data_IF_606152658092
#
_entry.id   IF_606152658092
#
_cell.length_a   1.000
_cell.length_b   1.000
_cell.length_c   1.000
_cell.angle_alpha   90.00
_cell.angle_beta   90.00
_cell.angle_gamma   90.00
#
_symmetry.space_group_name_H-M   'P 1'
#
loop_
_entity.id
_entity.type
_entity.pdbx_description
1 polymer ?
#
# COMPACT_ATOMS: atom_id res chain seq x y z
N UNK A 1 36.14 29.36 -2.42
CA UNK A 1 35.31 28.95 -1.52
C UNK A 1 34.63 27.57 -1.87
N UNK A 2 35.38 26.35 -1.22
CA UNK A 2 34.90 25.51 -1.04
C UNK A 2 34.44 24.61 -0.65
N UNK A 3 32.77 24.12 -1.00
CA UNK A 3 31.32 23.96 -0.46
C UNK A 3 32.16 22.41 0.02
N UNK A 4 32.44 22.05 1.08
CA UNK A 4 32.60 21.26 1.85
C UNK A 4 31.06 20.46 1.70
N UNK A 5 30.77 19.12 0.59
CA UNK A 5 30.53 18.30 0.58
C UNK A 5 30.21 17.36 1.94
N UNK A 6 28.95 17.77 3.03
CA UNK A 6 28.93 16.78 3.95
C UNK A 6 28.25 15.80 3.13
N UNK A 7 28.81 14.95 3.20
CA UNK A 7 28.00 13.23 3.27
C UNK A 7 27.16 12.96 4.28
N UNK A 8 26.02 13.25 4.16
CA UNK A 8 24.95 13.07 5.02
C UNK A 8 25.09 11.16 4.79
N UNK A 9 25.59 10.95 5.76
CA UNK A 9 25.91 9.80 6.24
C UNK A 9 24.31 9.38 6.87
N UNK A 10 23.14 8.64 5.78
CA UNK A 10 21.97 8.52 6.32
C UNK A 10 22.33 6.84 7.23
N UNK A 11 22.28 6.92 8.69
CA UNK A 11 22.38 5.83 9.42
C UNK A 11 21.26 5.15 9.38
N UNK A 12 21.40 3.84 9.02
CA UNK A 12 20.02 3.05 8.90
C UNK A 12 19.82 2.54 10.38
N UNK A 13 18.58 2.81 10.67
CA UNK A 13 18.23 2.59 11.76
C UNK A 13 17.22 0.49 11.80
N UNK A 14 16.29 0.61 10.85
CA UNK A 14 15.99 -0.90 10.81
C UNK A 14 15.50 -1.10 8.72
N UNK A 15 15.13 -2.06 9.18
CA UNK A 15 14.30 -2.44 7.71
C UNK A 15 13.06 -3.40 8.03
N UNK A 16 12.25 -2.72 7.10
CA UNK A 16 10.98 -3.40 6.63
C UNK A 16 10.57 -4.22 6.10
N UNK A 17 9.94 -5.45 6.17
CA UNK A 17 9.88 -6.71 5.13
C UNK A 17 8.30 -6.50 4.91
N UNK A 18 8.48 -6.17 3.58
CA UNK A 18 6.87 -5.79 2.50
C UNK A 18 6.41 -6.77 2.04
N UNK A 19 5.11 -6.97 1.82
CA UNK A 19 4.56 -7.62 0.88
C UNK A 19 3.69 -7.07 0.17
N UNK A 20 3.44 -6.88 -1.12
CA UNK A 20 2.31 -6.27 -1.82
C UNK A 20 1.17 -7.19 -2.04
N UNK A 21 -0.34 -6.85 -1.86
CA UNK A 21 -1.44 -8.06 -2.05
C UNK A 21 -1.65 -8.57 -3.33
N UNK A 22 -2.07 -9.49 -3.82
CA UNK A 22 -2.08 -9.56 -5.29
C UNK A 22 -0.98 -10.23 -5.88
N UNK A 23 0.05 -9.02 -5.99
CA UNK A 23 1.36 -9.66 -6.82
C UNK A 23 2.31 -10.67 -6.02
N UNK A 24 2.24 -10.29 -4.55
CA UNK A 24 2.84 -11.77 -3.90
C UNK A 24 4.43 -10.91 -3.95
N UNK A 25 4.46 -9.99 -4.84
CA UNK A 25 6.44 -9.30 -4.62
C UNK A 25 6.29 -9.10 -2.92
N UNK A 26 7.58 -9.37 -2.62
CA UNK A 26 8.61 -8.96 -1.51
C UNK A 26 9.53 -8.56 -1.08
N UNK A 27 9.80 -7.14 -0.42
CA UNK A 27 11.30 -6.59 -0.25
C UNK A 27 11.50 -6.29 0.94
N UNK A 28 12.45 -5.75 1.11
CA UNK A 28 12.50 -5.06 2.42
C UNK A 28 13.31 -3.52 2.33
N UNK A 29 12.26 -2.57 2.87
CA UNK A 29 12.54 -1.49 3.23
C UNK A 29 13.27 -0.64 4.38
N UNK A 30 14.54 0.20 4.34
CA UNK A 30 14.81 0.42 4.61
C UNK A 30 14.33 2.06 5.68
N UNK A 31 14.46 1.84 6.65
CA UNK A 31 14.24 3.27 7.85
C UNK A 31 15.43 3.47 8.07
N UNK A 32 15.82 4.59 7.92
CA UNK A 32 17.05 5.60 8.04
C UNK A 32 16.33 6.37 9.63
N UNK A 33 17.69 7.35 10.36
CA UNK A 33 17.46 8.14 11.07
C UNK A 33 16.79 9.54 10.54
N UNK A 34 16.68 9.74 9.58
CA UNK A 34 16.40 10.72 8.44
C UNK A 34 16.05 9.79 7.40
N UNK A 35 14.50 10.34 6.98
CA UNK A 35 13.81 10.30 5.56
C UNK A 35 13.61 11.57 4.60
N UNK A 36 14.19 11.76 3.23
CA UNK A 36 14.29 12.89 2.82
C UNK A 36 13.04 12.90 1.91
N UNK A 37 12.02 13.95 2.19
CA UNK A 37 10.78 14.31 1.19
C UNK A 37 11.14 14.45 -0.06
N UNK A 38 9.94 14.58 -1.09
CA UNK A 38 10.43 15.10 -2.54
C UNK A 38 10.38 16.70 -2.68
N UNK A 39 9.83 16.97 -1.51
CA UNK A 39 10.70 18.36 -1.10
C UNK A 39 11.30 19.07 -0.77
N UNK A 40 12.28 18.11 -0.96
CA UNK A 40 14.10 18.16 -0.24
C UNK A 40 14.12 18.70 1.56
N UNK A 41 12.91 18.34 2.52
CA UNK A 41 12.92 18.31 3.55
C UNK A 41 13.22 17.24 4.59
N UNK A 42 14.51 17.27 5.68
CA UNK A 42 15.02 16.32 6.05
C UNK A 42 13.98 16.21 7.56
N UNK A 43 13.38 15.10 7.30
CA UNK A 43 12.25 14.69 8.89
C UNK A 43 13.20 13.49 9.72
N UNK A 44 13.30 13.83 10.89
CA UNK A 44 13.82 13.03 11.95
C UNK A 44 12.99 11.66 11.85
N UNK A 45 13.59 10.54 11.94
CA UNK A 45 12.69 9.30 12.64
C UNK A 45 11.47 9.67 13.37
N UNK A 46 11.97 10.55 14.54
CA UNK A 46 10.85 10.57 15.57
C UNK A 46 9.30 11.27 15.05
N UNK A 47 9.64 11.88 13.86
CA UNK A 47 8.14 12.67 13.45
C UNK A 47 7.90 12.07 12.09
N UNK A 48 8.90 10.85 11.43
CA UNK A 48 8.41 10.57 10.59
C UNK A 48 6.80 9.91 10.19
N UNK A 49 6.06 10.01 9.85
CA UNK A 49 4.97 9.66 9.91
C UNK A 49 4.81 8.29 8.62
N UNK A 50 3.22 7.58 8.29
CA UNK A 50 3.13 6.74 8.25
C UNK A 50 2.91 6.91 6.67
N UNK A 51 2.27 8.25 6.21
CA UNK A 51 2.38 8.68 4.85
C UNK A 51 3.57 9.05 4.41
N UNK A 52 4.48 9.46 5.16
CA UNK A 52 6.06 9.41 4.43
C UNK A 52 6.68 8.42 4.16
N UNK A 53 6.38 7.51 4.94
CA UNK A 53 6.36 5.71 4.75
C UNK A 53 5.84 5.26 3.36
N UNK A 54 4.63 5.68 3.17
CA UNK A 54 3.91 5.61 1.92
C UNK A 54 4.37 6.08 0.89
N UNK A 55 5.27 7.74 0.81
CA UNK A 55 5.71 8.28 -0.17
C UNK A 55 7.17 7.39 -0.80
N UNK A 56 7.73 7.16 0.91
CA UNK A 56 8.94 6.60 0.25
C UNK A 56 8.93 4.59 -0.27
N UNK A 57 7.42 4.37 0.14
CA UNK A 57 7.52 2.89 -0.81
C UNK A 57 6.83 3.20 -2.43
N UNK A 58 6.43 4.24 -2.36
CA UNK A 58 5.74 4.52 -3.67
C UNK A 58 6.91 4.46 -4.84
N UNK A 59 8.21 5.03 -4.42
CA UNK A 59 9.42 5.82 -5.13
C UNK A 59 9.92 3.98 -5.52
N UNK A 60 9.37 3.04 -5.41
CA UNK A 60 10.28 1.99 -5.97
C UNK A 60 9.49 1.66 -7.15
N UNK A 61 9.94 0.93 -8.64
CA UNK A 61 9.56 1.00 -9.46
C UNK A 61 8.33 -0.61 -9.11
N UNK A 62 8.82 -1.65 -8.08
CA UNK A 62 8.12 -2.76 -8.30
C UNK A 62 6.27 -2.04 -7.41
N UNK A 63 6.40 -1.17 -5.91
CA UNK A 63 5.18 -0.84 -5.76
C UNK A 63 4.31 0.57 -7.28
N UNK A 64 5.21 1.15 -7.79
CA UNK A 64 4.72 2.16 -8.81
C UNK A 64 3.67 0.99 -10.19
N UNK A 65 4.54 -0.02 -10.31
CA UNK A 65 3.80 -0.90 -11.09
C UNK A 65 2.54 -1.75 -11.23
N UNK A 66 2.30 -1.52 -9.64
CA UNK A 66 1.13 -2.46 -8.90
C UNK A 66 0.42 -1.44 -8.93
N UNK A 67 0.55 -0.33 -7.93
CA UNK A 67 -0.10 0.29 -7.21
C UNK A 67 -0.18 2.25 -8.33
N UNK A 68 -1.01 2.01 -8.89
CA UNK A 68 -0.88 3.30 -9.77
C UNK A 68 -0.51 4.74 -9.34
N UNK A 69 -1.06 5.02 -8.39
CA UNK A 69 -1.22 5.91 -7.68
C UNK A 69 -1.13 5.58 -5.45
N UNK A 70 0.15 6.47 -5.34
CA UNK A 70 0.03 6.20 -3.70
C UNK A 70 -0.42 6.39 -2.60
N UNK A 71 -2.06 7.37 -3.33
CA UNK A 71 -3.55 7.40 -2.36
C UNK A 71 -4.05 5.70 -2.28
N UNK A 72 -3.67 5.20 -3.50
CA UNK A 72 -4.95 3.84 -4.44
C UNK A 72 -3.89 2.45 -3.45
N UNK A 73 -2.93 3.03 -2.17
CA UNK A 73 -2.70 1.95 -1.31
C UNK A 73 -3.11 2.35 0.19
N UNK A 74 -3.00 1.08 0.83
CA UNK A 74 -3.49 1.30 2.44
C UNK A 74 -2.38 -0.12 2.97
N UNK A 75 -1.48 0.62 4.01
CA UNK A 75 -0.41 -0.07 4.81
C UNK A 75 -1.54 -0.71 5.98
N UNK A 76 -0.68 -2.18 6.05
CA UNK A 76 -0.90 -2.74 7.12
C UNK A 76 -0.07 -3.20 8.05
N UNK A 77 -0.14 -3.32 9.27
CA UNK A 77 0.88 -3.80 9.76
C UNK A 77 0.68 -4.94 10.37
N UNK A 78 1.56 -6.00 10.14
CA UNK A 78 0.89 -7.50 10.50
C UNK A 78 1.29 -7.52 12.02
N UNK A 79 0.80 -8.68 12.79
CA UNK A 79 0.50 -9.01 13.86
C UNK A 79 1.51 -9.94 14.36
N UNK A 80 2.91 -9.39 14.96
CA UNK A 80 3.98 -10.53 15.12
C UNK A 80 3.92 -11.86 15.57
N UNK A 81 2.75 -12.59 16.08
CA UNK A 81 2.57 -13.28 16.64
C UNK A 81 1.69 -14.60 15.84
N UNK A 82 1.59 -14.38 14.58
CA UNK A 82 0.93 -15.47 13.63
C UNK A 82 1.43 -15.72 12.51
N UNK A 83 2.23 -15.29 11.85
CA UNK A 83 2.94 -15.59 10.27
C UNK A 83 3.95 -15.67 9.76
N UNK A 84 4.60 -17.13 10.08
CA UNK A 84 6.20 -17.00 9.45
C UNK A 84 6.01 -16.38 7.54
N UNK A 85 7.32 -16.34 6.75
CA UNK A 85 6.50 -16.01 5.24
C UNK A 85 6.28 -17.24 4.88
N UNK A 86 6.63 -18.52 5.04
CA UNK A 86 6.21 -19.67 4.75
C UNK A 86 4.48 -19.83 4.67
N UNK A 87 3.92 -19.29 5.81
CA UNK A 87 2.82 -19.44 6.00
C UNK A 87 1.72 -18.37 5.33
N UNK A 88 2.50 -17.35 4.90
CA UNK A 88 1.66 -16.58 4.36
C UNK A 88 1.18 -17.03 2.44
N UNK A 89 2.35 -18.03 2.10
CA UNK A 89 2.72 -18.47 0.49
C UNK A 89 1.51 -18.70 0.28
N UNK A 90 0.43 -19.69 1.59
CA UNK A 90 -0.44 -20.70 1.39
C UNK A 90 -1.55 -19.96 1.62
N UNK A 91 -1.38 -18.79 2.31
CA UNK A 91 -2.83 -17.66 2.26
C UNK A 91 -3.81 -17.23 1.30
N UNK A 92 -5.09 -16.80 1.57
CA UNK A 92 -5.80 -15.77 0.23
C UNK A 92 -5.24 -14.68 0.74
N UNK A 93 -5.69 -13.50 0.16
CA UNK A 93 -5.64 -12.01 1.00
C UNK A 93 -6.28 -11.67 1.58
N UNK A 94 -7.28 -11.98 2.19
CA UNK A 94 -8.63 -11.77 3.11
C UNK A 94 -7.97 -12.51 4.29
N UNK A 95 -7.41 -14.07 4.21
CA UNK A 95 -6.76 -14.36 5.71
C UNK A 95 -5.57 -14.08 5.78
N UNK A 96 -4.84 -13.00 5.25
CA UNK A 96 -3.71 -12.04 5.35
C UNK A 96 -3.81 -11.04 6.07
N UNK A 97 -4.99 -10.05 5.69
CA UNK A 97 -5.53 -9.39 5.66
C UNK A 97 -6.27 -9.22 7.28
N UNK A 98 -7.16 -10.59 7.41
CA UNK A 98 -6.98 -11.31 8.92
C UNK A 98 -6.53 -10.81 9.69
N UNK A 99 -4.78 -11.22 9.80
CA UNK A 99 -3.84 -11.09 10.72
C UNK A 99 -3.22 -9.58 10.90
N UNK A 100 -3.74 -8.39 10.13
CA UNK A 100 -3.08 -7.04 9.84
C UNK A 100 -4.21 -5.92 10.74
N UNK A 101 -3.60 -5.05 10.68
CA UNK A 101 -3.94 -3.58 11.48
C UNK A 101 -3.71 -2.83 10.45
N UNK A 102 -4.73 -1.88 10.13
CA UNK A 102 -4.40 -0.73 9.58
C UNK A 102 -3.85 0.46 10.32
N UNK A 103 -2.52 0.74 9.42
CA UNK A 103 -1.59 1.85 9.77
C UNK A 103 -2.44 3.08 9.42
N UNK A 104 -2.86 3.88 10.28
CA UNK A 104 -2.80 5.10 9.83
C UNK A 104 -2.18 6.19 9.65
N UNK A 105 -2.20 7.16 8.72
CA UNK A 105 -1.39 8.06 7.40
C UNK A 105 -1.09 8.67 8.89
N UNK A 106 -1.37 9.62 9.23
CA UNK A 106 -1.35 10.98 9.99
C UNK A 106 0.05 10.22 11.68
N UNK A 107 -0.12 8.93 11.61
CA UNK A 107 0.47 8.38 13.04
C UNK A 107 1.96 8.16 12.89
N UNK A 108 2.69 7.95 13.38
CA UNK A 108 4.26 8.39 13.48
C UNK A 108 4.11 6.87 13.58
N UNK A 109 5.58 6.38 12.77
CA UNK A 109 5.71 5.10 12.22
C UNK A 109 6.40 4.13 13.57
N UNK A 110 6.88 5.25 14.04
CA UNK A 110 7.73 4.99 15.85
C UNK A 110 6.60 4.06 16.71
N UNK A 111 5.19 4.30 16.27
CA UNK A 111 4.30 3.68 17.53
C UNK A 111 3.67 2.28 17.00
N UNK A 112 4.14 1.88 15.39
CA UNK A 112 3.86 0.87 15.00
C UNK A 112 5.35 -0.35 15.09
N UNK A 113 6.40 0.70 15.21
CA UNK A 113 8.23 -0.27 15.30
C UNK A 113 8.97 0.75 15.93
N UNK A 114 8.46 0.70 17.63
CA UNK A 114 9.70 1.08 18.32
C UNK A 114 11.11 0.70 18.35
N UNK A 115 11.48 -0.35 18.48
CA UNK A 115 12.62 -1.24 18.33
C UNK A 115 13.16 -1.74 17.18
N UNK A 116 12.44 -1.40 15.92
CA UNK A 116 12.53 -2.37 14.84
C UNK A 116 11.67 -3.75 15.02
N UNK A 117 11.33 -4.50 14.27
CA UNK A 117 10.85 -5.84 14.01
C UNK A 117 11.76 -6.71 13.65
N UNK A 118 11.70 -8.29 13.93
CA UNK A 118 12.56 -9.32 13.76
C UNK A 118 12.51 -9.47 11.82
N UNK A 119 13.70 -9.40 11.53
CA UNK A 119 14.10 -9.48 10.15
C UNK A 119 13.59 -10.82 9.59
N UNK A 120 13.33 -11.89 10.09
CA UNK A 120 12.89 -13.28 9.39
C UNK A 120 11.27 -13.07 9.03
N UNK A 121 10.30 -11.89 9.59
CA UNK A 121 9.17 -12.21 9.31
C UNK A 121 8.63 -10.55 8.51
N UNK A 122 7.51 -10.99 7.85
CA UNK A 122 6.96 -9.77 6.83
C UNK A 122 6.27 -9.04 8.34
N UNK A 123 6.21 -7.56 7.73
CA UNK A 123 6.47 -6.79 8.53
C UNK A 123 4.94 -5.51 8.29
N UNK A 124 4.94 -5.20 6.64
CA UNK A 124 3.78 -4.27 6.07
C UNK A 124 3.53 -5.53 5.05
N UNK A 125 2.09 -5.35 5.18
CA UNK A 125 0.98 -5.62 3.85
C UNK A 125 0.52 -4.35 3.00
N UNK A 126 0.91 -4.27 1.87
CA UNK A 126 1.15 -3.16 0.76
C UNK A 126 -0.38 -3.88 0.26
N UNK A 127 -1.66 -3.35 0.43
CA UNK A 127 -3.13 -3.62 -0.14
C UNK A 127 -3.27 -2.33 -1.14
N UNK A 128 -3.14 -3.08 -2.29
CA UNK A 128 -3.57 -1.97 -3.54
C UNK A 128 -5.10 -1.80 -3.15
N UNK A 129 -5.57 -0.63 -3.31
CA UNK A 129 -6.64 -0.07 -3.43
C UNK A 129 -7.42 -0.16 -5.11
N UNK A 130 -8.50 -1.19 -5.53
CA UNK A 130 -8.78 -1.25 -6.73
C UNK A 130 -9.83 -0.06 -6.78
N UNK A 131 -9.57 1.09 -7.31
CA UNK A 131 -10.32 1.93 -7.79
C UNK A 131 -11.80 0.78 -8.65
N UNK A 132 -12.88 0.67 -8.05
CA UNK A 132 -14.19 0.22 -8.70
C UNK A 132 -14.24 1.29 -9.90
N UNK A 133 -14.06 1.36 -10.67
CA UNK A 133 -14.65 1.99 -11.92
C UNK A 133 -15.66 1.42 -11.93
N UNK A 134 -17.02 1.52 -11.37
CA UNK A 134 -18.16 1.27 -11.53
C UNK A 134 -18.34 0.85 -12.54
N UNK A 135 -18.82 -0.45 -12.37
CA UNK A 135 -19.80 -1.34 -13.44
C UNK A 135 -21.05 -0.28 -13.49
N UNK A 136 -20.92 0.62 -14.22
CA UNK A 136 -22.11 1.70 -14.44
C UNK A 136 -22.30 0.50 -15.67
N UNK A 137 -23.43 0.28 -14.87
CA UNK A 137 -24.54 -0.63 -15.89
C UNK A 137 -24.42 -0.34 -17.49
N UNK A 138 -23.79 -0.24 -19.39
CA UNK A 138 -24.25 0.57 -19.81
C UNK A 138 -25.91 0.70 -20.04
N UNK A 139 -25.96 2.77 -20.01
CA UNK A 139 -27.51 2.82 -19.97
C UNK A 139 -27.59 2.40 -21.59
N UNK A 140 -28.12 1.41 -21.37
CA UNK A 140 -29.37 1.28 -22.73
C UNK A 140 -30.10 2.23 -22.68
N UNK A 141 -29.80 3.31 -23.76
CA UNK A 141 -30.93 4.26 -23.94
C UNK A 141 -31.86 3.77 -24.37
N UNK A 142 -32.91 3.27 -23.64
CA UNK A 142 -34.22 2.70 -24.14
C UNK A 142 -34.99 4.10 -24.91
N UNK A 143 -34.43 4.25 -26.55
CA UNK A 143 -35.17 5.02 -26.72
C UNK A 143 -37.05 4.82 -26.89
N UNK A 144 -37.40 5.06 -26.80
CA UNK A 144 -39.13 5.15 -26.82
C UNK A 144 -39.59 4.99 -28.06
N UNK A 145 -39.28 3.82 -28.51
CA UNK A 145 -40.34 3.07 -29.77
C UNK A 145 -41.44 2.17 -29.16
N UNK A 146 -42.08 3.29 -28.94
CA UNK A 146 -43.48 2.71 -28.61
C UNK A 146 -44.07 1.56 -29.88
N UNK A 147 -43.61 0.43 -28.86
CA UNK A 147 -44.11 -0.96 -29.81
C UNK A 147 -45.62 -0.72 -29.97
N UNK A 148 -46.58 -0.74 -30.82
CA UNK A 148 -48.15 -1.26 -31.18
C UNK A 148 -47.41 -2.87 -31.42
N UNK A 149 -48.30 -3.38 -30.44
CA UNK A 149 -48.82 -5.07 -30.30
C UNK A 149 -49.74 -4.96 -30.80
N UNK A 150 -49.97 -5.53 -32.18
CA UNK A 150 -51.31 -5.51 -32.78
C UNK A 150 -51.45 -7.11 -32.36
N UNK A 151 -52.51 -7.51 -31.68
CA UNK A 151 -53.06 -8.62 -31.40
C UNK A 151 -53.72 -9.19 -32.46
N UNK A 152 -53.21 -10.11 -33.05
CA UNK A 152 -53.80 -11.02 -34.23
C UNK A 152 -54.34 -11.78 -32.90
N UNK A 153 -56.27 -11.87 -32.96
CA UNK A 153 -57.29 -13.02 -32.57
C UNK A 153 -57.22 -13.75 -33.31
N UNK A 154 -56.92 -14.97 -33.66
CA UNK A 154 -57.76 -16.04 -34.61
C UNK A 154 -59.20 -16.55 -33.54
N UNK A 155 -60.01 -16.64 -34.53
CA UNK A 155 -60.90 -17.94 -34.95
C UNK A 155 -62.16 -16.96 -35.16
#
# INVERSE_FOLDING_TARGET
MMYSEKRISIKMLFSLNCLILKSRVRFAEKVGENYKNDNNIDIPFEDFAVSDFNEQLFRRQAVKDIVQNSENMKLLKVELDRISVRELENKTDDEIIGFCTVMEPLSLLSYYFKSGPDREYIHIVIQPLTLTTGKCLPTFYLSNKKFAVTKYRFD
#
